data_IF_748522594013
#
_entry.id   IF_748522594013
#
_cell.length_a   1.000
_cell.length_b   1.000
_cell.length_c   1.000
_cell.angle_alpha   90.00
_cell.angle_beta   90.00
_cell.angle_gamma   90.00
#
_symmetry.space_group_name_H-M   'P 1'
#
loop_
_entity.id
_entity.type
_entity.pdbx_description
1 polymer ?
#
# COMPACT_ATOMS: atom_id res chain seq x y z
N UNK A 1 -5.89 -17.79 -3.02
CA UNK A 1 -6.98 -17.09 -3.63
C UNK A 1 -5.84 -16.28 -5.03
N UNK A 2 -6.18 -15.28 -5.92
CA UNK A 2 -5.37 -14.73 -7.28
C UNK A 2 -5.63 -13.39 -7.52
N UNK A 3 -4.38 -12.59 -7.58
CA UNK A 3 -4.43 -11.32 -7.97
C UNK A 3 -4.36 -10.80 -9.53
N UNK A 4 -5.02 -10.05 -9.76
CA UNK A 4 -4.45 -9.44 -11.57
C UNK A 4 -3.86 -8.84 -10.93
N UNK A 5 -3.18 -8.17 -12.37
CA UNK A 5 -1.77 -6.62 -12.56
C UNK A 5 -2.74 -6.19 -12.09
N UNK A 6 -1.73 -4.82 -10.74
CA UNK A 6 -2.31 -3.85 -10.36
C UNK A 6 -2.35 -2.51 -11.17
N UNK A 7 -3.16 -2.00 -11.57
CA UNK A 7 -3.49 -0.61 -12.21
C UNK A 7 -3.25 0.20 -11.37
N UNK A 8 -2.76 1.42 -11.91
CA UNK A 8 -2.02 2.54 -10.86
C UNK A 8 -2.38 3.90 -11.99
N UNK A 9 -2.62 4.87 -11.19
CA UNK A 9 -2.41 6.32 -11.74
C UNK A 9 -1.68 7.27 -10.53
N UNK A 10 -1.11 8.14 -10.93
CA UNK A 10 -0.02 8.61 -9.86
C UNK A 10 -0.06 10.27 -10.27
N UNK A 11 -0.74 10.29 -11.29
CA UNK A 11 -0.74 11.95 -11.66
C UNK A 11 0.42 12.55 -12.48
N UNK A 12 0.99 13.87 -11.92
CA UNK A 12 2.03 14.60 -12.38
C UNK A 12 3.21 14.38 -11.52
N UNK A 13 4.21 14.22 -11.66
CA UNK A 13 5.38 14.44 -11.14
C UNK A 13 5.99 15.80 -10.87
N UNK A 14 6.02 16.17 -9.52
CA UNK A 14 6.83 17.47 -9.47
C UNK A 14 8.18 16.96 -8.31
N UNK A 15 8.68 17.87 -8.14
CA UNK A 15 10.30 17.63 -7.16
C UNK A 15 9.91 18.38 -5.46
N UNK A 16 10.48 17.82 -4.93
CA UNK A 16 10.36 17.89 -3.76
C UNK A 16 10.86 19.24 -3.09
N UNK A 17 11.73 19.62 -3.79
CA UNK A 17 12.55 20.90 -2.78
C UNK A 17 11.84 22.36 -3.51
N UNK A 18 10.80 22.55 -4.26
CA UNK A 18 10.14 23.27 -4.99
C UNK A 18 9.02 23.39 -3.90
N UNK A 19 8.67 22.80 -3.15
CA UNK A 19 7.23 22.61 -2.68
C UNK A 19 7.85 24.03 -1.63
N UNK A 20 6.72 24.74 -1.27
CA UNK A 20 6.21 25.57 -0.19
C UNK A 20 6.80 25.89 0.69
N UNK A 21 6.61 24.74 1.56
CA UNK A 21 6.81 24.27 3.16
C UNK A 21 8.84 23.70 3.12
N UNK A 22 9.27 23.53 1.84
CA UNK A 22 10.87 22.84 1.75
C UNK A 22 11.80 23.97 1.15
N UNK A 23 11.03 24.80 -0.02
CA UNK A 23 11.94 25.83 -0.91
C UNK A 23 12.47 26.34 0.11
N UNK A 24 12.46 26.99 0.82
CA UNK A 24 13.59 28.30 1.89
C UNK A 24 13.74 27.65 3.23
N UNK A 25 13.53 25.93 3.33
CA UNK A 25 14.55 25.58 4.58
C UNK A 25 15.75 24.75 4.10
N UNK A 26 16.85 24.80 4.12
CA UNK A 26 17.77 24.22 3.75
C UNK A 26 17.84 22.71 4.86
N UNK A 27 17.53 23.14 5.78
CA UNK A 27 17.59 21.59 6.65
C UNK A 27 16.64 21.03 6.29
N UNK A 28 15.32 21.30 5.63
CA UNK A 28 14.73 20.80 5.05
C UNK A 28 15.07 19.69 3.69
N UNK A 29 15.29 20.42 3.03
CA UNK A 29 15.96 20.13 1.52
C UNK A 29 17.39 18.93 2.06
N UNK A 30 18.30 19.19 2.83
CA UNK A 30 19.20 18.51 3.41
C UNK A 30 18.62 17.02 4.21
N UNK A 31 17.45 17.13 4.82
CA UNK A 31 17.09 15.88 5.63
C UNK A 31 16.09 15.35 4.31
N UNK A 32 15.87 15.41 2.94
CA UNK A 32 15.25 15.14 2.29
C UNK A 32 15.88 14.38 1.11
N UNK A 33 17.10 14.71 1.35
CA UNK A 33 18.53 14.66 0.57
C UNK A 33 19.26 13.18 1.13
N UNK A 34 19.29 13.15 2.30
CA UNK A 34 19.76 12.15 3.30
C UNK A 34 18.61 11.25 3.25
N UNK A 35 17.41 11.22 2.77
CA UNK A 35 16.53 10.12 3.03
C UNK A 35 16.31 10.04 1.67
N UNK A 36 17.08 10.12 0.45
CA UNK A 36 16.61 9.93 -0.83
C UNK A 36 15.75 10.25 -1.51
N UNK A 37 14.71 11.62 -0.85
CA UNK A 37 13.41 11.65 -1.43
C UNK A 37 13.79 12.70 -2.60
N UNK A 38 13.96 12.95 -3.60
CA UNK A 38 13.54 13.59 -4.87
C UNK A 38 12.35 14.38 -5.36
N UNK A 39 11.34 13.40 -5.38
CA UNK A 39 9.98 13.97 -6.04
C UNK A 39 8.80 13.57 -5.59
N UNK A 40 7.84 13.84 -5.83
CA UNK A 40 5.82 13.08 -5.42
C UNK A 40 5.35 13.51 -6.19
N UNK A 41 4.22 12.94 -6.28
CA UNK A 41 2.97 12.86 -7.31
C UNK A 41 2.25 13.95 -7.15
N UNK A 42 1.80 14.48 -7.42
CA UNK A 42 0.36 15.55 -7.60
C UNK A 42 -0.92 15.01 -8.53
N UNK A 43 -1.84 14.95 -7.65
CA UNK A 43 -3.45 14.40 -8.81
C UNK A 43 -4.32 15.95 -8.57
N UNK A 44 -4.72 16.54 -9.99
CA UNK A 44 -5.56 17.34 -10.08
C UNK A 44 -6.61 16.31 -10.34
N UNK A 45 -7.68 16.15 -9.39
CA UNK A 45 -9.39 15.41 -9.11
C UNK A 45 -9.42 15.41 -8.02
N UNK A 46 -11.15 14.51 -8.16
CA UNK A 46 -11.47 14.02 -6.67
C UNK A 46 -11.03 12.15 -6.65
N UNK A 47 -11.50 11.66 -5.64
CA UNK A 47 -11.11 10.38 -5.58
C UNK A 47 -12.38 9.64 -6.35
N UNK A 48 -13.51 10.30 -6.58
CA UNK A 48 -14.63 9.52 -7.85
C UNK A 48 -14.19 9.49 -9.25
N UNK A 49 -13.36 10.50 -9.69
CA UNK A 49 -12.98 10.29 -11.08
C UNK A 49 -11.51 9.93 -10.93
N UNK A 50 -10.74 9.53 -10.31
CA UNK A 50 -9.75 8.51 -10.10
C UNK A 50 -10.13 7.31 -9.83
N UNK A 51 -11.26 6.90 -8.89
CA UNK A 51 -11.59 5.84 -9.11
C UNK A 51 -12.11 5.09 -10.16
N UNK A 52 -13.35 5.99 -10.74
CA UNK A 52 -13.56 5.52 -11.88
C UNK A 52 -12.63 5.31 -13.04
N UNK A 53 -11.51 6.18 -13.36
CA UNK A 53 -10.26 6.14 -14.09
C UNK A 53 -9.84 4.62 -13.93
N UNK A 54 -9.38 4.25 -12.69
CA UNK A 54 -8.75 2.87 -12.71
C UNK A 54 -9.37 1.92 -12.77
N UNK A 55 -10.97 1.63 -12.03
CA UNK A 55 -11.83 0.90 -12.23
C UNK A 55 -11.84 0.69 -13.73
N UNK A 56 -12.44 1.55 -14.82
CA UNK A 56 -12.69 0.98 -15.99
C UNK A 56 -11.80 0.70 -16.76
N UNK A 57 -10.56 1.20 -16.53
CA UNK A 57 -9.10 0.48 -16.77
C UNK A 57 -8.98 -0.99 -16.63
N UNK A 58 -9.26 -1.36 -15.41
CA UNK A 58 -8.37 -2.49 -14.52
C UNK A 58 -9.77 -3.64 -15.76
N UNK A 59 -11.48 -2.64 -15.36
CA UNK A 59 -12.68 -3.76 -15.95
C UNK A 59 -12.16 -4.19 -17.34
N UNK A 60 -12.11 -2.76 -17.89
CA UNK A 60 -11.55 -3.60 -19.34
C UNK A 60 -10.26 -4.45 -19.67
N UNK A 61 -9.44 -4.41 -19.02
CA UNK A 61 -8.24 -5.34 -19.17
C UNK A 61 -8.66 -6.63 -18.69
N UNK A 62 -9.10 -6.96 -17.91
CA UNK A 62 -9.91 -8.10 -17.21
C UNK A 62 -10.80 -9.13 -17.86
N UNK A 63 -11.59 -7.84 -18.54
CA UNK A 63 -12.46 -8.41 -19.07
C UNK A 63 -13.82 -8.50 -18.13
N UNK A 64 -14.15 -7.72 -17.81
CA UNK A 64 -14.92 -7.98 -16.30
C UNK A 64 -16.23 -6.90 -16.79
N UNK A 65 -17.43 -7.31 -16.64
CA UNK A 65 -18.76 -6.53 -16.72
C UNK A 65 -19.17 -6.44 -14.78
N UNK A 66 -20.07 -5.31 -14.63
CA UNK A 66 -20.40 -4.99 -13.77
C UNK A 66 -20.93 -6.04 -12.66
N UNK A 67 -21.85 -7.11 -13.71
CA UNK A 67 -22.27 -8.57 -13.07
C UNK A 67 -21.28 -9.71 -12.66
N UNK A 68 -20.37 -9.15 -13.17
CA UNK A 68 -18.64 -10.42 -12.21
C UNK A 68 -18.39 -10.30 -11.01
N UNK A 69 -19.12 -8.66 -10.93
CA UNK A 69 -17.89 -8.04 -9.58
C UNK A 69 -19.27 -8.27 -7.88
N UNK A 70 -18.87 -8.88 -7.15
CA UNK A 70 -19.77 -8.92 -5.96
C UNK A 70 -19.60 -7.93 -4.80
N UNK A 71 -17.76 -7.31 -4.91
CA UNK A 71 -18.29 -6.17 -3.87
C UNK A 71 -16.84 -5.43 -4.39
N UNK A 72 -16.86 -4.34 -4.05
CA UNK A 72 -15.51 -2.95 -3.78
C UNK A 72 -15.09 -2.92 -2.54
N UNK A 73 -13.94 -2.92 -2.04
CA UNK A 73 -13.17 -3.46 -0.88
C UNK A 73 -12.14 -1.55 -1.43
N UNK A 74 -12.36 -0.54 -0.92
CA UNK A 74 -11.99 0.45 -0.83
C UNK A 74 -11.15 0.62 0.56
N UNK A 75 -10.07 1.62 0.26
CA UNK A 75 -9.51 2.51 1.38
C UNK A 75 -8.82 3.76 0.86
N UNK A 76 -8.12 4.24 1.95
CA UNK A 76 -8.15 6.02 2.07
C UNK A 76 -7.24 6.09 3.30
N UNK A 77 -6.20 6.68 3.30
CA UNK A 77 -5.57 6.76 4.73
C UNK A 77 -5.40 8.33 5.16
N UNK A 78 -5.69 9.45 4.11
CA UNK A 78 -5.63 10.87 3.85
C UNK A 78 -7.10 11.52 4.37
N UNK A 79 -7.49 11.65 5.41
CA UNK A 79 -8.42 12.10 6.15
C UNK A 79 -8.86 14.02 5.48
N UNK A 80 -9.56 13.67 4.10
CA UNK A 80 -10.27 14.52 3.84
C UNK A 80 -11.89 14.66 4.24
N UNK A 81 -12.60 15.81 4.29
CA UNK A 81 -14.19 15.90 4.43
C UNK A 81 -14.38 14.84 3.81
N UNK A 82 -15.14 14.13 4.64
CA UNK A 82 -15.83 12.76 4.22
C UNK A 82 -17.35 12.80 3.64
N UNK A 83 -18.23 13.87 3.69
CA UNK A 83 -19.54 13.68 2.75
C UNK A 83 -19.17 14.23 1.48
N UNK A 84 -18.21 15.00 0.74
CA UNK A 84 -17.74 15.32 -0.87
C UNK A 84 -17.27 14.16 -1.14
N UNK A 85 -16.48 13.38 -0.45
CA UNK A 85 -15.53 12.16 -0.59
C UNK A 85 -16.46 10.95 -1.32
N UNK A 86 -17.16 10.73 -0.18
CA UNK A 86 -18.06 9.62 -0.55
C UNK A 86 -19.21 9.51 -1.57
N UNK A 87 -19.74 10.99 -2.31
CA UNK A 87 -20.16 11.08 -2.95
C UNK A 87 -19.35 10.84 -4.17
N UNK A 88 -18.91 11.46 -4.34
CA UNK A 88 -17.69 11.14 -5.91
C UNK A 88 -17.56 9.80 -6.29
N UNK A 89 -17.12 9.24 -5.30
CA UNK A 89 -17.18 7.62 -4.97
C UNK A 89 -18.25 7.15 -5.40
N UNK A 90 -19.52 7.47 -5.18
CA UNK A 90 -21.06 6.37 -5.47
C UNK A 90 -20.63 7.07 -7.01
N UNK A 91 -20.72 8.20 -7.62
CA UNK A 91 -21.19 8.81 -9.08
C UNK A 91 -20.44 8.02 -10.14
N UNK A 92 -18.99 8.17 -9.27
CA UNK A 92 -18.17 7.04 -10.60
C UNK A 92 -18.59 5.35 -10.43
N UNK A 93 -19.06 4.80 -9.28
CA UNK A 93 -19.38 3.01 -9.12
C UNK A 93 -20.74 3.19 -10.09
N UNK A 94 -21.33 4.55 -9.98
CA UNK A 94 -22.72 4.45 -10.82
C UNK A 94 -22.64 4.45 -12.21
N UNK A 95 -21.56 5.49 -13.31
CA UNK A 95 -20.87 5.66 -14.16
C UNK A 95 -20.29 4.59 -15.04
N UNK A 96 -19.96 3.36 -13.74
CA UNK A 96 -19.20 1.58 -14.14
C UNK A 96 -20.70 0.76 -14.17
N UNK A 97 -21.77 1.50 -14.18
CA UNK A 97 -23.18 0.24 -13.50
C UNK A 97 -22.44 -0.63 -12.13
N UNK A 98 -21.98 -0.46 -11.47
CA UNK A 98 -21.89 -1.08 -10.09
C UNK A 98 -22.66 -0.68 -9.20
N UNK A 99 -23.59 -0.23 -9.84
CA UNK A 99 -24.97 0.83 -9.10
C UNK A 99 -25.38 -0.35 -7.14
N UNK A 100 -25.38 -1.80 -8.08
CA UNK A 100 -25.77 -2.28 -6.70
C UNK A 100 -24.31 -3.15 -5.90
N UNK A 101 -23.25 -2.68 -6.05
CA UNK A 101 -22.08 -3.66 -6.04
C UNK A 101 -21.68 -2.81 -4.55
N UNK A 102 -22.09 -3.59 -3.31
CA UNK A 102 -21.43 -3.23 -2.44
C UNK A 102 -20.07 -2.44 -2.04
N UNK A 103 -19.94 -1.61 -1.67
CA UNK A 103 -18.89 -0.70 -1.42
C UNK A 103 -18.37 -0.84 0.20
N UNK A 104 -17.71 -1.18 0.43
CA UNK A 104 -16.64 -1.49 1.93
C UNK A 104 -15.80 -0.68 2.09
N UNK A 105 -15.70 0.22 2.83
CA UNK A 105 -14.48 1.09 3.24
C UNK A 105 -14.02 0.22 4.40
N UNK A 106 -12.43 0.53 4.27
CA UNK A 106 -11.96 -0.45 5.28
C UNK A 106 -10.60 0.69 6.04
N UNK A 107 -10.39 0.59 6.69
CA UNK A 107 -9.60 1.85 7.96
C UNK A 107 -9.36 1.24 9.09
N UNK A 108 -8.21 1.59 9.99
CA UNK A 108 -7.69 1.63 11.18
C UNK A 108 -6.37 1.15 11.10
N UNK A 109 -5.74 -0.13 9.32
CA UNK A 109 -4.31 -0.15 9.68
C UNK A 109 -3.97 1.06 9.20
N UNK A 110 -4.37 2.02 8.29
CA UNK A 110 -3.48 3.19 7.78
C UNK A 110 -2.86 2.30 6.52
N UNK A 111 -1.39 2.63 6.49
CA UNK A 111 -0.60 1.88 5.54
C UNK A 111 -0.84 0.44 5.53
N UNK A 112 -1.19 -0.07 6.18
CA UNK A 112 -1.36 -1.51 6.49
C UNK A 112 -2.84 -1.90 6.18
N UNK A 113 -3.74 -1.06 4.97
CA UNK A 113 -4.75 -1.33 4.89
C UNK A 113 -4.66 -2.35 3.94
N UNK A 114 -4.21 -2.57 3.19
CA UNK A 114 -3.64 -3.50 2.20
C UNK A 114 -3.97 -5.09 2.46
N UNK A 115 -2.93 -5.30 3.88
CA UNK A 115 -3.34 -6.99 4.24
C UNK A 115 -5.01 -6.70 4.95
N UNK A 116 -5.48 -6.07 5.39
CA UNK A 116 -6.85 -6.12 5.57
C UNK A 116 -7.62 -6.07 4.68
N UNK A 117 -7.50 -5.62 3.46
CA UNK A 117 -8.08 -5.43 1.97
C UNK A 117 -8.02 -7.09 1.83
N UNK A 118 -6.65 -7.55 1.99
CA UNK A 118 -6.99 -9.00 1.14
C UNK A 118 -7.13 -9.97 2.32
N UNK A 119 -7.18 -9.77 3.71
CA UNK A 119 -7.96 -10.57 4.41
C UNK A 119 -9.17 -10.56 4.56
N UNK A 120 -10.17 -9.48 3.99
CA UNK A 120 -11.67 -9.52 3.89
C UNK A 120 -11.93 -9.96 2.62
N UNK A 121 -10.99 -9.71 1.55
CA UNK A 121 -11.28 -10.26 0.23
C UNK A 121 -10.97 -11.97 0.64
N UNK A 122 -10.33 -12.35 1.16
CA UNK A 122 -9.98 -13.78 1.18
C UNK A 122 -11.45 -14.80 1.90
N UNK A 123 -11.72 -13.33 3.16
CA UNK A 123 -13.35 -14.01 3.85
C UNK A 123 -14.80 -14.13 2.98
N UNK A 124 -14.47 -13.03 1.89
CA UNK A 124 -15.98 -13.17 1.18
C UNK A 124 -15.75 -13.82 0.24
N UNK A 125 -14.45 -14.79 -0.25
CA UNK A 125 -14.25 -15.42 -1.37
C UNK A 125 -14.50 -16.91 -0.82
N UNK A 126 -14.71 -17.03 0.30
CA UNK A 126 -14.76 -18.24 1.07
C UNK A 126 -16.12 -18.78 1.32
N UNK A 127 -16.96 -17.30 0.97
CA UNK A 127 -18.75 -17.46 0.94
C UNK A 127 -18.96 -17.44 -0.23
N UNK A 128 -18.18 -16.81 -1.47
CA UNK A 128 -18.54 -17.12 -2.77
C UNK A 128 -17.75 -16.92 -3.55
N UNK A 129 -17.18 -18.61 -3.87
CA UNK A 129 -15.65 -18.89 -4.84
C UNK A 129 -15.76 -18.06 -5.85
N UNK A 130 -16.65 -18.05 -6.47
CA UNK A 130 -17.07 -18.11 -8.40
C UNK A 130 -17.44 -16.25 -8.30
N UNK A 131 -17.17 -15.46 -7.40
CA UNK A 131 -17.08 -13.97 -7.25
C UNK A 131 -15.54 -13.51 -7.86
N UNK A 132 -15.96 -11.99 -7.94
CA UNK A 132 -14.22 -11.34 -8.16
C UNK A 132 -14.62 -10.31 -7.31
N UNK A 133 -13.31 -9.91 -6.62
CA UNK A 133 -13.83 -8.70 -5.51
C UNK A 133 -12.63 -7.39 -6.41
N UNK A 134 -12.89 -6.22 -6.59
CA UNK A 134 -12.62 -5.21 -6.69
C UNK A 134 -11.69 -4.57 -5.45
N UNK A 135 -10.52 -4.30 -5.41
CA UNK A 135 -9.73 -3.91 -4.15
C UNK A 135 -9.62 -2.35 -5.00
N UNK A 136 -9.71 -1.29 -3.94
CA UNK A 136 -9.13 0.54 -4.76
C UNK A 136 -8.00 0.76 -3.27
N UNK A 137 -7.05 1.17 -3.19
CA UNK A 137 -6.60 2.13 -2.42
C UNK A 137 -5.90 3.05 -3.18
N UNK A 138 -6.77 4.03 -2.20
CA UNK A 138 -6.99 5.69 -2.84
C UNK A 138 -6.30 6.53 -1.96
N UNK A 139 -5.42 7.45 -2.09
CA UNK A 139 -4.82 8.48 -1.61
C UNK A 139 -4.22 9.98 -2.06
N UNK A 140 -5.16 10.76 -2.03
CA UNK A 140 -5.17 12.08 -2.38
C UNK A 140 -4.81 13.30 -1.31
N UNK A 141 -3.25 13.77 -1.04
CA UNK A 141 -3.01 14.38 -0.43
C UNK A 141 -3.85 15.62 -0.19
N UNK A 142 -4.82 16.48 0.74
CA UNK A 142 -5.45 17.63 0.57
C UNK A 142 -4.81 18.99 0.31
N UNK A 143 -5.32 19.47 -0.52
CA UNK A 143 -4.57 21.10 -0.72
C UNK A 143 -4.20 22.16 0.42
N UNK A 144 -4.68 21.69 1.69
CA UNK A 144 -5.08 22.08 2.73
C UNK A 144 -3.97 21.32 4.23
N UNK A 145 -3.33 20.07 3.51
CA UNK A 145 -2.52 19.57 4.21
C UNK A 145 -0.94 19.82 3.52
N UNK A 146 0.04 19.70 4.73
CA UNK A 146 1.08 19.86 4.37
C UNK A 146 1.56 18.51 4.00
N UNK A 147 2.41 18.51 2.31
CA UNK A 147 3.15 17.16 2.34
C UNK A 147 4.68 16.85 2.86
N UNK A 148 4.82 17.22 3.90
CA UNK A 148 6.20 17.49 4.38
C UNK A 148 5.61 16.87 5.53
N UNK A 149 6.44 15.82 5.80
CA UNK A 149 5.92 14.49 6.86
C UNK A 149 7.27 14.08 7.58
N UNK A 150 7.15 13.44 8.71
CA UNK A 150 7.81 12.79 9.70
C UNK A 150 9.53 13.52 9.69
N UNK A 151 8.94 14.58 10.01
CA UNK A 151 10.36 15.93 10.38
C UNK A 151 11.18 16.09 8.88
N UNK A 152 10.52 16.37 7.40
CA UNK A 152 11.40 16.36 6.88
C UNK A 152 12.23 15.31 6.06
N UNK A 153 11.73 13.71 6.49
CA UNK A 153 12.14 12.51 5.89
C UNK A 153 11.36 12.06 4.96
N UNK A 154 9.69 12.51 4.27
CA UNK A 154 9.15 12.01 4.06
C UNK A 154 8.39 12.72 3.46
N UNK A 155 7.49 12.91 1.91
CA UNK A 155 7.13 13.66 1.20
C UNK A 155 6.05 12.50 1.19
N UNK A 156 4.66 13.43 1.36
CA UNK A 156 3.06 12.76 0.92
C UNK A 156 3.20 13.01 -0.50
N UNK A 157 3.04 12.00 -1.15
CA UNK A 157 2.08 11.76 -2.27
C UNK A 157 0.98 11.24 -2.93
N UNK A 158 0.42 11.84 -4.01
CA UNK A 158 -0.78 11.24 -4.06
C UNK A 158 -0.68 9.61 -5.24
N UNK A 159 -1.60 8.89 -5.12
CA UNK A 159 -1.55 7.89 -6.24
C UNK A 159 -3.00 7.11 -5.45
N UNK A 160 -3.59 5.93 -6.93
CA UNK A 160 -4.31 5.11 -6.84
C UNK A 160 -4.20 3.92 -7.67
N UNK A 161 -4.05 2.92 -6.75
CA UNK A 161 -4.13 1.59 -7.44
C UNK A 161 -5.37 0.72 -7.23
N UNK A 162 -5.46 -0.12 -8.27
CA UNK A 162 -6.92 -1.24 -7.95
C UNK A 162 -6.53 -2.50 -8.95
N UNK A 163 -6.82 -3.26 -8.39
CA UNK A 163 -6.79 -4.66 -8.79
C UNK A 163 -7.72 -5.76 -8.33
N UNK A 164 -7.63 -6.73 -9.02
CA UNK A 164 -8.85 -7.80 -8.78
C UNK A 164 -8.74 -9.15 -7.80
N UNK A 165 -9.18 -9.25 -6.98
CA UNK A 165 -9.07 -10.52 -6.43
C UNK A 165 -10.22 -11.67 -6.38
N UNK A 166 -9.66 -12.90 -6.59
CA UNK A 166 -11.26 -14.10 -7.19
C UNK A 166 -10.12 -15.42 -6.66
N UNK A 167 -11.18 -16.57 -6.82
CA UNK A 167 -10.77 -18.17 -6.78
C UNK A 167 -9.95 -18.66 -8.56
N UNK A 168 -10.26 -17.60 -9.30
CA UNK A 168 -9.84 -18.11 -10.69
C UNK A 168 -8.23 -17.46 -10.96
N UNK A 169 -7.73 -18.49 -11.28
CA UNK A 169 -6.22 -18.02 -11.88
C UNK A 169 -5.78 -16.86 -12.74
N UNK A 170 -4.95 -16.04 -11.81
CA UNK A 170 -4.56 -15.03 -12.54
C UNK A 170 -3.18 -14.88 -12.54
N UNK A 171 -2.49 -13.64 -12.76
CA UNK A 171 -1.04 -13.14 -12.65
C UNK A 171 -0.26 -13.87 -11.61
N UNK A 172 -1.04 -13.38 -10.19
CA UNK A 172 -0.48 -14.00 -8.85
C UNK A 172 -1.37 -14.63 -8.01
N UNK A 173 -0.21 -15.34 -7.07
CA UNK A 173 -1.26 -16.20 -6.20
C UNK A 173 -0.86 -15.74 -4.78
N UNK A 174 -2.03 -15.19 -4.39
CA UNK A 174 -1.94 -14.93 -2.44
C UNK A 174 -1.47 -16.34 -1.75
N UNK A 175 -0.35 -15.99 -0.99
CA UNK A 175 0.37 -17.51 -0.48
C UNK A 175 -0.31 -17.50 0.94
N UNK A 176 -0.02 -16.20 1.75
CA UNK A 176 -0.34 -15.81 2.52
C UNK A 176 -0.86 -14.76 2.80
N UNK A 177 -1.28 -13.83 3.94
CA UNK A 177 -1.52 -12.49 4.55
C UNK A 177 -1.76 -13.10 5.89
N UNK A 178 -0.52 -11.91 6.85
CA UNK A 178 -0.86 -11.94 8.11
C UNK A 178 -0.68 -10.32 8.85
N UNK A 179 -1.37 -9.98 9.90
CA UNK A 179 -1.20 -8.54 10.54
C UNK A 179 -1.70 -8.66 12.20
N UNK A 180 -0.81 -8.05 12.33
CA UNK A 180 -1.22 -7.70 13.64
C UNK A 180 -1.05 -6.12 14.51
N UNK A 181 -2.00 -6.10 15.54
CA UNK A 181 -2.07 -4.92 15.85
C UNK A 181 -1.20 -4.42 17.67
N UNK A 182 -0.93 -3.51 17.68
CA UNK A 182 -0.89 -3.04 19.03
C UNK A 182 -1.13 -1.57 18.75
N UNK A 183 -2.09 -0.80 19.25
CA UNK A 183 -2.54 0.41 19.68
C UNK A 183 -1.69 1.06 20.92
N UNK A 184 -0.95 0.64 21.36
CA UNK A 184 -0.12 1.01 22.33
C UNK A 184 1.16 1.80 21.62
N UNK A 185 1.65 1.15 20.64
CA UNK A 185 3.05 1.32 19.74
C UNK A 185 3.07 2.95 19.43
N UNK A 186 1.88 3.19 18.69
CA UNK A 186 1.75 4.97 18.59
C UNK A 186 1.87 6.24 19.55
N UNK A 187 0.82 5.18 20.49
CA UNK A 187 1.29 6.43 21.61
C UNK A 187 2.56 6.65 22.21
N UNK A 188 3.18 5.26 22.39
CA UNK A 188 4.48 5.14 22.82
C UNK A 188 5.74 5.74 22.29
N UNK A 189 5.12 5.71 20.97
CA UNK A 189 6.28 6.40 19.93
C UNK A 189 6.04 7.38 19.36
N UNK A 190 5.26 8.18 19.91
CA UNK A 190 5.16 9.94 20.07
C UNK A 190 4.76 10.87 20.81
N UNK A 191 5.25 9.79 22.20
CA UNK A 191 4.99 10.46 23.38
C UNK A 191 6.18 11.39 23.82
N UNK A 192 7.16 11.54 23.19
CA UNK A 192 8.26 12.69 23.04
C UNK A 192 9.01 12.09 24.47
N UNK A 193 9.10 10.77 24.87
CA UNK A 193 9.58 10.00 25.67
C UNK A 193 10.85 9.39 25.00
N UNK A 194 11.90 9.23 25.05
CA UNK A 194 13.01 8.25 24.59
C UNK A 194 12.73 6.55 24.69
N UNK A 195 12.46 6.50 26.51
CA UNK A 195 12.21 5.30 27.05
C UNK A 195 11.18 4.35 26.09
N UNK A 196 9.65 5.59 25.70
CA UNK A 196 8.54 5.27 25.32
C UNK A 196 8.79 4.68 23.55
N UNK A 197 9.76 5.02 23.04
CA UNK A 197 10.27 5.32 22.08
C UNK A 197 11.11 3.68 21.88
N UNK A 198 11.89 3.33 22.90
CA UNK A 198 12.30 1.91 22.47
C UNK A 198 11.45 1.15 22.55
N UNK A 199 10.43 1.48 24.13
CA UNK A 199 9.82 0.50 23.92
C UNK A 199 8.84 -0.06 22.88
N UNK A 200 8.56 1.23 22.26
CA UNK A 200 7.59 0.71 20.67
C UNK A 200 8.33 0.45 19.81
N UNK A 201 9.46 0.40 19.44
CA UNK A 201 10.29 -0.03 18.89
C UNK A 201 10.28 -1.83 19.49
N UNK A 202 10.97 -2.47 20.37
CA UNK A 202 11.11 -3.37 21.00
C UNK A 202 9.52 -4.46 21.09
N UNK A 203 8.21 -3.16 20.70
CA UNK A 203 6.75 -3.69 20.80
C UNK A 203 6.58 -4.29 18.66
N UNK A 204 7.21 -3.20 18.33
CA UNK A 204 6.92 -3.23 16.67
C UNK A 204 7.88 -4.52 16.23
N UNK A 205 9.31 -4.89 16.56
CA UNK A 205 9.72 -6.18 16.44
C UNK A 205 8.95 -7.41 17.22
N UNK A 206 8.61 -7.25 18.08
CA UNK A 206 7.94 -8.67 18.29
C UNK A 206 6.31 -9.06 17.31
N UNK A 207 5.80 -7.58 17.04
CA UNK A 207 4.42 -7.85 15.76
C UNK A 207 4.86 -8.32 14.15
N UNK A 208 6.24 -8.14 14.00
CA UNK A 208 6.96 -8.31 12.72
C UNK A 208 7.20 -9.65 12.91
N UNK A 209 7.96 -10.30 13.99
CA UNK A 209 8.61 -11.70 14.26
C UNK A 209 6.67 -12.51 14.27
N UNK A 210 5.69 -12.27 15.17
CA UNK A 210 4.88 -13.24 14.67
C UNK A 210 4.02 -12.68 13.62
N UNK A 211 4.02 -12.06 13.05
CA UNK A 211 3.52 -12.05 11.14
C UNK A 211 4.55 -12.69 10.72
N UNK A 212 5.96 -13.15 10.75
CA UNK A 212 6.60 -13.53 10.20
C UNK A 212 6.23 -15.22 10.48
N UNK A 213 6.36 -15.25 11.73
CA UNK A 213 6.00 -17.43 11.94
C UNK A 213 4.85 -17.40 11.09
N UNK A 214 3.72 -16.65 11.21
CA UNK A 214 2.40 -17.00 10.30
C UNK A 214 2.56 -16.98 9.12
N UNK A 215 3.13 -16.28 8.26
CA UNK A 215 3.72 -16.71 7.40
C UNK A 215 4.58 -17.64 6.94
N UNK A 216 5.32 -18.32 7.83
CA UNK A 216 6.11 -19.18 7.57
C UNK A 216 4.96 -20.16 7.46
N UNK A 217 4.53 -20.21 8.91
CA UNK A 217 3.64 -21.54 9.25
C UNK A 217 2.49 -22.10 7.94
N UNK A 218 2.43 -20.93 7.43
CA UNK A 218 0.96 -20.96 6.43
C UNK A 218 1.76 -21.40 5.02
N UNK A 219 3.39 -20.95 4.43
CA UNK A 219 3.94 -21.05 3.43
C UNK A 219 5.27 -21.92 3.56
N UNK A 220 5.62 -22.52 4.50
CA UNK A 220 6.42 -23.26 4.75
C UNK A 220 7.88 -22.39 4.12
N UNK A 221 7.93 -20.91 3.93
CA UNK A 221 8.80 -20.21 3.32
C UNK A 221 9.77 -19.51 4.64
N UNK A 222 10.96 -19.01 4.57
CA UNK A 222 11.52 -18.51 5.20
C UNK A 222 11.46 -16.78 4.81
N UNK A 223 12.06 -15.99 5.32
CA UNK A 223 12.31 -14.66 4.59
C UNK A 223 13.54 -14.81 3.83
N UNK A 224 14.51 -15.71 3.86
CA UNK A 224 15.24 -16.21 2.64
C UNK A 224 14.74 -16.32 1.54
N UNK A 225 13.57 -16.94 1.93
CA UNK A 225 13.29 -17.52 0.50
C UNK A 225 12.47 -17.35 -0.45
N UNK A 226 12.14 -15.29 -0.21
CA UNK A 226 11.52 -14.12 -0.93
C UNK A 226 12.93 -13.85 -1.80
N UNK A 227 12.17 -13.75 -2.80
CA UNK A 227 13.30 -12.74 -3.86
C UNK A 227 13.61 -11.51 -3.71
N UNK A 228 12.21 -11.09 -2.97
CA UNK A 228 12.40 -9.14 -2.83
C UNK A 228 11.41 -9.06 -1.40
N UNK A 229 11.81 -8.06 -1.30
CA UNK A 229 10.71 -7.57 0.24
C UNK A 229 10.09 -5.97 -0.34
N UNK A 230 8.91 -6.05 -0.02
CA UNK A 230 8.42 -4.79 -0.74
C UNK A 230 8.01 -3.78 0.60
N UNK A 231 8.52 -2.14 0.68
CA UNK A 231 8.19 -1.33 1.94
C UNK A 231 7.96 -0.31 1.71
N UNK A 232 7.24 0.44 2.39
CA UNK A 232 6.49 1.67 2.26
C UNK A 232 7.79 2.87 1.50
N UNK A 233 7.68 3.48 0.73
CA UNK A 233 8.74 4.32 0.42
C UNK A 233 9.28 5.78 0.89
N UNK A 234 9.61 5.14 2.68
CA UNK A 234 10.24 5.54 2.91
C UNK A 234 11.35 5.06 3.83
N UNK A 235 12.63 5.87 4.21
CA UNK A 235 13.62 4.88 4.44
C UNK A 235 14.12 4.05 5.40
N UNK A 236 13.11 4.66 6.93
CA UNK A 236 12.53 4.51 7.74
C UNK A 236 11.60 3.05 7.94
N UNK A 237 10.95 2.64 7.30
CA UNK A 237 10.53 1.12 6.72
C UNK A 237 11.43 0.44 6.47
N UNK A 238 12.44 0.94 5.50
CA UNK A 238 13.65 -0.03 4.48
C UNK A 238 14.48 -0.74 5.97
N UNK A 239 15.25 0.70 6.31
CA UNK A 239 16.10 0.30 7.84
C UNK A 239 15.41 -0.72 8.61
N UNK A 240 14.03 -0.36 9.40
CA UNK A 240 13.25 -1.20 10.04
C UNK A 240 13.51 -2.65 9.55
N UNK A 241 13.01 -2.74 8.55
CA UNK A 241 12.79 -4.21 8.22
C UNK A 241 14.07 -4.87 8.04
N UNK A 242 15.28 -4.38 7.43
CA UNK A 242 16.67 -4.60 7.42
C UNK A 242 17.36 -5.12 8.73
N UNK A 243 17.28 -4.39 9.78
CA UNK A 243 17.81 -4.43 10.93
C UNK A 243 16.73 -5.26 11.65
N UNK A 244 14.94 -5.79 11.35
CA UNK A 244 14.48 -6.89 12.29
C UNK A 244 14.63 -7.74 11.75
N UNK A 245 15.57 -7.88 10.51
CA UNK A 245 15.72 -9.22 9.85
C UNK A 245 17.17 -9.50 9.20
N UNK A 246 17.98 -8.63 9.33
CA UNK A 246 19.29 -8.77 9.19
C UNK A 246 19.14 -8.83 7.35
N UNK A 247 18.67 -8.29 6.54
CA UNK A 247 18.09 -8.52 5.27
C UNK A 247 20.03 -8.02 4.47
N UNK A 248 20.13 -7.69 3.68
CA UNK A 248 20.94 -7.32 2.90
C UNK A 248 20.01 -6.38 1.73
N UNK A 249 20.43 -4.87 1.20
CA UNK A 249 19.85 -4.04 0.87
C UNK A 249 19.31 -4.61 -0.64
N UNK A 250 20.00 -5.25 -1.26
CA UNK A 250 19.77 -6.04 -2.45
C UNK A 250 18.11 -6.37 -2.34
N UNK A 251 18.06 -7.40 -1.19
CA UNK A 251 16.90 -7.79 -0.94
C UNK A 251 15.22 -7.38 -0.82
N UNK A 252 15.81 -5.66 -0.93
CA UNK A 252 14.67 -4.59 -0.30
C UNK A 252 14.32 -3.96 -1.48
N UNK A 253 13.00 -3.89 -1.80
CA UNK A 253 12.45 -2.93 -3.16
C UNK A 253 12.52 -1.43 -2.70
N UNK A 254 13.59 -0.92 -2.72
CA UNK A 254 13.34 0.92 -2.53
C UNK A 254 13.58 2.04 -3.82
N UNK A 255 13.45 1.29 -4.83
CA UNK A 255 14.15 2.26 -6.00
C UNK A 255 12.52 3.22 -6.70
N UNK A 256 11.50 3.43 -5.61
CA UNK A 256 11.07 4.32 -6.06
C UNK A 256 10.86 5.57 -4.72
N UNK A 257 11.77 4.82 -3.47
CA UNK A 257 11.72 6.54 -2.85
C UNK A 257 12.24 7.64 -3.32
N UNK A 258 13.19 7.67 -4.31
CA UNK A 258 13.22 9.03 -4.84
C UNK A 258 12.92 9.70 -6.07
N UNK A 259 11.74 8.68 -6.69
CA UNK A 259 11.23 9.24 -7.39
C UNK A 259 9.54 9.69 -7.23
N UNK A 260 8.66 8.69 -6.33
CA UNK A 260 7.19 8.82 -5.90
C UNK A 260 6.67 9.47 -4.40
N UNK A 261 7.48 9.35 -3.71
CA UNK A 261 7.60 9.99 -2.30
C UNK A 261 6.40 9.02 -1.95
N UNK A 262 6.18 9.15 -0.37
CA UNK A 262 5.09 7.87 0.23
C UNK A 262 3.22 8.50 -0.19
N UNK A 263 2.55 7.42 -0.89
CA UNK A 263 1.51 7.71 -0.88
C UNK A 263 1.06 6.29 -0.57
N UNK A 264 1.44 6.04 0.56
CA UNK A 264 0.60 4.95 1.92
C UNK A 264 0.71 3.76 1.16
N UNK A 265 -0.45 3.01 1.46
CA UNK A 265 -0.40 2.00 0.97
C UNK A 265 -0.27 0.97 0.09
N UNK A 266 -1.12 2.21 -1.02
CA UNK A 266 -1.02 1.62 -2.15
C UNK A 266 0.13 1.45 -3.14
N UNK A 267 1.36 2.30 -2.30
CA UNK A 267 2.89 2.14 -3.19
C UNK A 267 2.97 1.03 -3.45
N UNK A 268 2.97 0.06 -2.02
CA UNK A 268 3.31 -1.35 -2.07
C UNK A 268 3.30 -2.50 -3.33
N UNK A 269 1.77 -2.31 -3.59
CA UNK A 269 1.34 -3.21 -4.90
C UNK A 269 2.09 -2.41 -5.76
N UNK A 270 1.86 -0.77 -6.33
CA UNK A 270 2.35 -0.16 -7.32
C UNK A 270 4.42 -0.96 -7.61
N UNK A 271 4.68 -0.55 -6.48
CA UNK A 271 6.20 -1.14 -6.55
C UNK A 271 6.15 -2.49 -6.83
N UNK A 272 5.22 -3.84 -6.23
CA UNK A 272 5.90 -4.64 -6.95
C UNK A 272 5.28 -4.97 -8.29
N UNK A 273 4.31 -4.25 -8.91
CA UNK A 273 3.91 -4.28 -10.29
C UNK A 273 4.70 -3.45 -11.25
N UNK A 274 5.66 -2.73 -10.61
CA UNK A 274 6.89 -2.17 -11.13
C UNK A 274 8.01 -3.20 -11.35
N UNK A 275 8.18 -3.91 -10.32
CA UNK A 275 9.34 -4.85 -9.78
C UNK A 275 8.69 -5.78 -11.24
N UNK A 276 7.76 -6.12 -11.67
CA UNK A 276 7.37 -7.53 -12.20
C UNK A 276 7.58 -6.97 -13.39
N UNK A 277 7.60 -5.36 -14.32
CA UNK A 277 7.83 -5.27 -15.64
C UNK A 277 9.08 -4.90 -15.93
N UNK A 278 10.36 -5.12 -14.94
CA UNK A 278 11.45 -5.28 -14.56
C UNK A 278 11.97 -6.64 -15.80
N UNK A 279 11.58 -7.43 -15.39
CA UNK A 279 11.70 -8.78 -15.91
C UNK A 279 12.30 -9.69 -14.59
N UNK A 280 12.95 -9.05 -13.48
CA UNK A 280 13.84 -9.71 -12.56
C UNK A 280 12.81 -10.85 -11.54
N UNK A 281 11.59 -11.04 -11.79
CA UNK A 281 10.99 -11.89 -11.34
C UNK A 281 10.28 -12.90 -11.55
N UNK A 282 10.94 -13.98 -11.69
CA UNK A 282 10.90 -15.17 -12.38
C UNK A 282 9.38 -15.95 -11.81
N UNK A 283 9.13 -16.85 -13.23
CA UNK A 283 7.47 -17.41 -12.65
C UNK A 283 8.24 -18.40 -11.32
N UNK A 284 7.18 -18.51 -10.60
CA UNK A 284 7.20 -19.82 -9.18
C UNK A 284 8.02 -18.67 -7.94
N UNK A 285 8.91 -17.66 -8.14
CA UNK A 285 9.20 -17.32 -7.39
C UNK A 285 8.29 -16.08 -6.43
N UNK A 286 8.81 -16.10 -4.95
CA UNK A 286 7.40 -15.34 -4.36
C UNK A 286 8.44 -13.97 -3.89
N UNK A 287 7.51 -12.85 -3.06
CA UNK A 287 7.59 -12.17 -2.98
C UNK A 287 6.95 -11.36 -1.60
N UNK A 288 7.50 -10.58 -0.80
CA UNK A 288 6.69 -10.23 0.49
C UNK A 288 6.58 -9.06 0.73
N UNK A 289 5.17 -8.35 0.81
CA UNK A 289 4.70 -6.58 0.93
C UNK A 289 4.97 -7.04 2.40
N UNK A 290 5.76 -5.97 2.89
CA UNK A 290 5.40 -5.33 4.30
C UNK A 290 4.43 -4.07 4.39
N UNK A 291 3.64 -4.66 5.11
CA UNK A 291 2.56 -3.49 5.65
C UNK A 291 2.48 -3.22 6.70
N UNK A 292 3.08 -1.60 6.79
CA UNK A 292 3.15 -0.99 7.79
C UNK A 292 2.49 0.57 8.51
N UNK A 293 1.24 0.57 9.41
CA UNK A 293 1.01 1.39 9.91
C UNK A 293 1.38 1.75 11.17
N UNK A 294 0.87 2.80 11.70
CA UNK A 294 1.39 3.35 12.89
C UNK A 294 1.03 2.78 14.51
N UNK A 295 0.01 1.20 14.16
CA UNK A 295 -0.49 0.47 15.50
C UNK A 295 -0.74 -0.54 14.57
N UNK A 296 -0.68 -1.05 13.14
CA UNK A 296 -0.67 -2.09 12.16
C UNK A 296 0.70 -2.98 11.69
N UNK A 297 1.20 -3.85 11.93
CA UNK A 297 1.99 -4.33 10.90
C UNK A 297 1.95 -5.70 10.09
N UNK A 298 2.47 -6.06 9.20
CA UNK A 298 1.63 -6.79 8.84
C UNK A 298 2.81 -7.38 7.06
N UNK A 299 2.51 -8.72 6.79
CA UNK A 299 2.91 -9.09 6.03
C UNK A 299 1.88 -9.95 4.85
N UNK A 300 2.22 -9.67 3.01
CA UNK A 300 1.41 -10.26 2.50
C UNK A 300 2.49 -11.66 1.62
N UNK A 301 2.41 -12.69 1.20
CA UNK A 301 3.32 -13.42 0.54
C UNK A 301 2.78 -13.57 -1.02
N UNK A 302 3.71 -13.30 -2.10
CA UNK A 302 3.01 -13.55 -3.35
C UNK A 302 3.74 -13.70 -4.34
N UNK A 303 2.88 -15.07 -4.85
CA UNK A 303 3.53 -15.93 -5.87
C UNK A 303 3.54 -15.34 -7.90
N UNK A 304 4.79 -15.16 -8.29
CA UNK A 304 4.02 -15.29 -9.92
C UNK A 304 3.73 -16.55 -10.33
N UNK A 305 2.60 -16.50 -10.87
CA UNK A 305 2.29 -17.47 -11.84
C UNK A 305 2.66 -17.75 -13.39
N UNK A 306 3.01 -16.40 -14.21
CA UNK A 306 3.02 -16.63 -15.41
C UNK A 306 3.09 -14.91 -16.21
#
# INVERSE_FOLDING_TARGET
MYLSRPYHFLGTQARADVLAQVKDNPEAIQRLADSKVECYNAISGDFGTLTERVLSELMSEEALTPQDVSAILYTRVCEANSEGLDRSVDEALANLELVSTPLIQMGGGQCANGALLLMQAEALLAKDPESTILIVEANIVPDTQDRNYLDNTVILSDGVVAYTVSKKQNAYKVLATSIEFDHKVRGLQYSGNPAGAIIAFKKTQQLLVRCMESITDKTQRTMADFVKVFTSNTLNTVEQIRESFGLQESKIYAGNIPKHGHFFGAELFYNFAEFDQSGEWAKDDAVLLFHCGYSAFGFSAIQKLG
#
